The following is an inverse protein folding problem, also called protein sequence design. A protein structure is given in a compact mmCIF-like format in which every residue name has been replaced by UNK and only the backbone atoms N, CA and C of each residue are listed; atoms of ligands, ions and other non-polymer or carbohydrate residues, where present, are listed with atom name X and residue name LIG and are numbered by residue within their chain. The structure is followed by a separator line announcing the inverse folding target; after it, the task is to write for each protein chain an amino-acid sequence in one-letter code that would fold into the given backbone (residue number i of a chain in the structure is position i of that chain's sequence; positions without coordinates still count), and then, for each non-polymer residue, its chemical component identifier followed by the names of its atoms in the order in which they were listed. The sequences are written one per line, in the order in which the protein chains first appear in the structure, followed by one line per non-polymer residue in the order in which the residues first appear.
data_IF_237952404825
#
_entry.id   IF_237952404825
#
_cell.length_a   1.000
_cell.length_b   1.000
_cell.length_c   1.000
_cell.angle_alpha   90.00
_cell.angle_beta   90.00
_cell.angle_gamma   90.00
#
_symmetry.space_group_name_H-M   'P 1'
#
loop_
_entity.id
_entity.type
_entity.pdbx_description
1 polymer ?
#
# COMPACT_ATOMS: atom_id res chain seq x y z
N UNK A 1 -9.89 -21.16 -12.63
CA UNK A 1 -10.36 -21.20 -11.61
C UNK A 1 -10.10 -19.41 -11.66
N UNK A 2 -11.14 -18.90 -11.22
CA UNK A 2 -10.99 -16.96 -11.30
C UNK A 2 -10.61 -16.97 -9.70
N UNK A 3 -9.36 -16.31 -9.77
CA UNK A 3 -9.25 -15.69 -8.33
C UNK A 3 -9.20 -14.13 -8.21
N UNK A 4 -9.32 -13.46 -7.35
CA UNK A 4 -9.23 -12.15 -6.94
C UNK A 4 -8.41 -11.86 -5.61
N UNK A 5 -7.94 -10.43 -6.34
CA UNK A 5 -6.91 -10.05 -4.71
C UNK A 5 -7.80 -8.98 -4.06
N UNK A 6 -8.07 -8.91 -2.60
CA UNK A 6 -8.43 -7.86 -2.06
C UNK A 6 -7.78 -7.25 -1.53
N UNK A 7 -8.14 -5.85 -1.68
CA UNK A 7 -7.54 -4.74 -1.21
C UNK A 7 -8.69 -3.28 -1.01
N UNK A 8 -8.21 -3.09 0.26
CA UNK A 8 -8.82 -2.24 1.22
C UNK A 8 -7.59 -0.73 1.35
N UNK A 9 -8.44 0.25 0.89
CA UNK A 9 -7.67 1.84 1.23
C UNK A 9 -7.75 2.82 2.51
N UNK A 10 -7.24 3.31 3.15
CA UNK A 10 -7.44 4.60 3.93
C UNK A 10 -7.79 4.18 5.43
N UNK A 11 -6.84 2.91 5.34
CA UNK A 11 -6.66 2.26 7.12
C UNK A 11 -5.70 2.97 7.67
N UNK A 12 -5.31 3.12 9.12
CA UNK A 12 -6.16 2.39 10.44
C UNK A 12 -7.79 3.43 10.37
N UNK A 13 -9.00 2.86 10.77
CA UNK A 13 -9.89 3.28 11.82
C UNK A 13 -10.10 2.43 13.07
N UNK A 14 -11.13 2.86 13.77
CA UNK A 14 -11.93 2.29 15.10
C UNK A 14 -12.46 0.89 14.09
N UNK A 15 -12.89 0.60 13.08
CA UNK A 15 -13.78 -0.41 11.99
C UNK A 15 -12.45 -1.28 11.84
N UNK A 16 -11.16 -1.30 11.75
CA UNK A 16 -10.01 -1.98 11.54
C UNK A 16 -10.31 -3.51 11.90
N UNK A 17 -9.98 -3.61 13.40
CA UNK A 17 -10.51 -4.75 13.96
C UNK A 17 -11.70 -5.87 13.68
N UNK A 18 -12.94 -5.30 13.08
CA UNK A 18 -14.02 -5.88 13.17
C UNK A 18 -13.77 -6.57 11.80
N UNK A 19 -12.85 -5.13 10.55
CA UNK A 19 -13.34 -5.96 9.08
C UNK A 19 -11.82 -7.01 8.60
N UNK A 20 -11.04 -7.14 9.51
CA UNK A 20 -10.04 -7.97 10.11
C UNK A 20 -10.59 -9.12 10.71
N UNK A 21 -11.00 -9.48 11.52
CA UNK A 21 -11.83 -10.44 11.95
C UNK A 21 -13.19 -11.12 11.30
N UNK A 22 -14.00 -10.17 10.15
CA UNK A 22 -14.76 -11.18 9.02
C UNK A 22 -13.61 -11.54 7.96
N UNK A 23 -12.23 -10.56 7.67
CA UNK A 23 -11.39 -11.34 6.54
C UNK A 23 -10.93 -12.61 7.16
N UNK A 24 -10.48 -12.99 8.28
CA UNK A 24 -10.43 -14.22 8.58
C UNK A 24 -11.33 -15.19 8.94
N UNK A 25 -12.68 -15.21 9.77
CA UNK A 25 -13.90 -15.72 9.53
C UNK A 25 -13.73 -16.42 8.36
N UNK A 26 -13.75 -15.51 6.94
CA UNK A 26 -14.15 -16.11 5.94
C UNK A 26 -12.85 -16.41 4.81
N UNK A 27 -11.64 -16.85 5.59
CA UNK A 27 -10.13 -16.74 5.14
C UNK A 27 -10.40 -16.50 3.86
N UNK A 28 -10.45 -15.20 4.19
CA UNK A 28 -10.20 -14.18 3.07
C UNK A 28 -8.68 -13.30 3.11
N UNK A 29 -7.36 -13.22 2.10
CA UNK A 29 -6.55 -12.78 2.59
C UNK A 29 -6.74 -11.33 1.90
N UNK A 30 -5.80 -10.39 2.40
CA UNK A 30 -6.42 -8.74 1.61
C UNK A 30 -4.69 -8.01 2.03
N UNK A 31 -4.61 -6.94 1.04
CA UNK A 31 -3.92 -6.28 1.42
C UNK A 31 -4.39 -4.74 1.95
N UNK A 32 -4.23 -4.15 2.69
CA UNK A 32 -4.43 -3.42 3.85
C UNK A 32 -3.94 -2.27 3.17
N UNK A 33 -3.81 -1.01 2.48
CA UNK A 33 -3.06 0.16 2.25
C UNK A 33 -3.53 1.19 3.37
N UNK A 34 -2.36 1.88 3.70
CA UNK A 34 -2.05 2.97 5.29
C UNK A 34 -2.33 3.99 4.83
N UNK A 35 -2.50 4.80 5.48
CA UNK A 35 -1.90 6.10 5.49
C UNK A 35 -1.27 6.34 6.54
N UNK A 36 -0.15 7.09 6.60
CA UNK A 36 0.64 7.02 7.89
C UNK A 36 -0.04 7.91 9.08
N UNK A 37 -0.71 9.04 8.61
CA UNK A 37 -1.61 9.91 9.81
C UNK A 37 -2.61 8.41 9.90
N UNK A 38 -3.30 8.02 9.28
CA UNK A 38 -4.35 7.51 9.97
C UNK A 38 -4.08 5.85 10.94
N UNK A 39 -2.77 5.44 10.21
CA UNK A 39 -1.90 4.36 11.44
C UNK A 39 -1.50 5.08 12.82
N UNK A 40 -1.10 6.49 12.61
CA UNK A 40 -0.53 7.42 14.26
C UNK A 40 -1.75 7.47 14.93
N UNK A 41 -2.84 7.72 14.48
CA UNK A 41 -4.32 7.82 14.81
C UNK A 41 -4.75 6.61 15.47
N UNK A 42 -4.65 5.71 14.86
CA UNK A 42 -5.15 4.58 14.90
C UNK A 42 -3.93 3.56 15.41
N UNK A 43 -3.31 3.36 16.11
CA UNK A 43 -2.37 2.35 16.22
C UNK A 43 -2.69 1.19 16.22
N UNK A 44 -3.27 1.00 17.18
CA UNK A 44 -3.97 0.06 18.61
C UNK A 44 -4.45 -1.02 17.19
N UNK A 45 -5.51 -0.38 16.79
CA UNK A 45 -5.75 -1.04 15.56
C UNK A 45 -5.23 -1.94 13.98
N UNK A 46 -4.51 -1.01 13.75
CA UNK A 46 -3.30 -1.06 12.89
C UNK A 46 -2.52 -2.37 12.85
N UNK A 47 -2.25 -1.89 14.55
CA UNK A 47 -1.33 -3.24 15.30
C UNK A 47 -2.08 -4.52 15.05
N UNK A 48 -3.25 -4.42 15.37
CA UNK A 48 -3.87 -5.66 15.37
C UNK A 48 -4.38 -6.10 14.03
N UNK A 49 -3.99 -5.58 12.81
CA UNK A 49 -4.33 -6.12 11.58
C UNK A 49 -2.99 -6.72 11.27
N UNK A 50 -1.63 -6.42 11.65
CA UNK A 50 -0.30 -7.17 11.15
C UNK A 50 -0.22 -8.13 12.12
N UNK A 51 -0.68 -8.08 13.61
CA UNK A 51 -0.92 -9.41 14.15
C UNK A 51 -1.48 -10.28 13.60
N UNK A 52 -2.94 -10.10 13.18
CA UNK A 52 -4.02 -11.05 12.75
C UNK A 52 -3.74 -11.55 11.06
N UNK A 53 -2.11 -10.59 10.49
CA UNK A 53 -1.96 -11.83 9.10
C UNK A 53 -2.39 -10.99 8.11
N UNK A 54 -2.37 -9.76 8.15
CA UNK A 54 -3.13 -8.67 6.89
C UNK A 54 -1.97 -8.34 6.66
N UNK A 55 -1.67 -8.05 5.60
CA UNK A 55 -0.27 -6.88 4.64
C UNK A 55 -0.84 -5.38 4.79
N UNK A 56 0.20 -4.94 5.43
CA UNK A 56 0.15 -3.28 5.49
C UNK A 56 0.89 -3.05 4.15
N UNK A 57 0.49 -2.21 3.64
CA UNK A 57 1.38 -1.27 2.13
C UNK A 57 0.87 -0.16 2.73
N UNK A 58 1.97 0.66 2.06
CA UNK A 58 2.00 2.10 1.92
C UNK A 58 1.23 3.12 1.25
N UNK A 59 0.03 4.07 1.62
CA UNK A 59 -0.88 4.69 0.61
C UNK A 59 -0.37 5.78 0.92
N UNK A 60 1.12 6.55 1.43
CA UNK A 60 1.15 7.98 1.65
C UNK A 60 1.21 8.17 2.91
N UNK A 61 1.81 9.27 3.31
CA UNK A 61 1.37 9.83 5.01
C UNK A 61 0.06 10.64 4.93
N UNK A 62 -0.26 11.21 4.51
CA UNK A 62 -1.43 12.43 4.48
C UNK A 62 -2.50 11.90 3.52
N UNK A 63 -2.36 11.35 1.94
CA UNK A 63 -3.01 11.00 1.23
C UNK A 63 -2.52 11.97 -0.22
N UNK A 64 -1.91 12.78 -0.34
CA UNK A 64 -2.43 13.40 -1.75
C UNK A 64 -2.26 13.11 -2.74
N UNK A 65 -2.75 13.83 -4.02
CA UNK A 65 -2.19 13.42 -5.47
C UNK A 65 -1.25 13.96 -5.82
N UNK A 66 -0.19 12.94 -6.04
CA UNK A 66 1.00 13.11 -6.00
C UNK A 66 1.45 14.19 -7.62
N UNK A 67 0.83 14.10 -8.23
CA UNK A 67 0.60 15.05 -9.62
C UNK A 67 0.61 16.61 -9.08
N UNK A 68 0.85 16.95 -7.87
CA UNK A 68 0.36 18.19 -7.06
C UNK A 68 1.66 18.53 -6.50
N UNK A 69 2.44 17.44 -5.93
CA UNK A 69 3.59 17.64 -5.76
C UNK A 69 4.74 17.81 -6.32
N UNK A 70 5.69 18.41 -5.73
CA UNK A 70 7.30 18.10 -6.18
C UNK A 70 8.09 17.34 -5.67
N UNK A 71 9.15 16.41 -6.55
CA UNK A 71 9.10 15.33 -6.52
C UNK A 71 9.68 14.87 -5.09
N UNK A 72 10.50 16.13 -4.42
CA UNK A 72 10.99 16.18 -2.89
C UNK A 72 9.70 15.70 -1.65
N UNK A 73 8.53 16.62 -1.96
CA UNK A 73 7.23 16.50 -0.81
C UNK A 73 6.83 14.75 -1.65
N UNK A 74 6.48 14.52 -2.97
CA UNK A 74 6.62 13.39 -3.05
C UNK A 74 7.38 12.20 -2.32
N UNK A 75 8.75 12.13 -1.92
CA UNK A 75 9.39 11.43 -1.72
C UNK A 75 8.94 11.31 0.01
N UNK A 76 9.34 12.58 0.58
CA UNK A 76 8.80 12.83 2.26
C UNK A 76 7.33 12.43 2.50
N UNK A 77 6.41 12.38 1.65
CA UNK A 77 5.13 11.56 1.79
C UNK A 77 5.23 9.46 2.13
N UNK A 78 5.76 9.18 0.55
CA UNK A 78 6.16 8.02 1.07
C UNK A 78 7.14 7.58 2.27
N UNK A 79 8.47 8.44 2.44
CA UNK A 79 9.35 8.43 3.43
C UNK A 79 8.17 8.11 4.84
N UNK A 80 7.82 9.59 5.31
CA UNK A 80 6.85 9.55 6.41
C UNK A 80 6.11 8.55 6.90
N UNK A 81 5.42 7.76 5.78
CA UNK A 81 4.98 6.46 6.25
C UNK A 81 5.56 5.30 5.97
N UNK A 82 6.73 5.22 5.73
CA UNK A 82 7.90 3.94 5.61
C UNK A 82 7.81 3.89 7.24
N UNK A 83 8.58 5.08 8.11
CA UNK A 83 8.94 5.11 9.10
C UNK A 83 7.90 4.78 10.36
N UNK A 84 6.48 5.19 9.50
CA UNK A 84 5.40 4.53 10.59
C UNK A 84 5.28 2.89 10.48
N UNK A 85 5.36 2.70 9.58
CA UNK A 85 5.04 1.19 8.95
C UNK A 85 6.18 0.31 9.78
N UNK A 86 7.34 0.90 9.20
CA UNK A 86 8.51 0.38 10.25
C UNK A 86 8.06 -0.14 11.82
N UNK A 87 7.90 1.34 12.36
CA UNK A 87 7.21 0.99 13.86
C UNK A 87 6.69 0.01 13.72
N UNK A 88 5.56 0.06 12.98
CA UNK A 88 4.51 -1.14 13.19
C UNK A 88 4.45 -2.08 13.51
N UNK A 89 5.31 -3.34 12.35
CA UNK A 89 5.54 -4.14 12.47
C UNK A 89 7.15 -4.14 12.87
N UNK A 90 7.70 -3.43 13.47
CA UNK A 90 8.49 -4.24 14.66
C UNK A 90 8.04 -4.44 15.79
N UNK A 91 6.83 -3.02 16.37
CA UNK A 91 6.19 -4.01 17.66
C UNK A 91 4.93 -4.28 17.50
N UNK A 92 4.51 -5.03 16.17
CA UNK A 92 4.05 -6.15 15.99
C UNK A 92 4.41 -7.45 16.13
N UNK A 93 5.86 -7.52 16.67
CA UNK A 93 6.93 -8.83 16.08
C UNK A 93 6.82 -9.49 14.81
N UNK A 94 5.77 -9.17 13.95
CA UNK A 94 5.85 -9.69 12.41
C UNK A 94 6.83 -8.95 11.57
N UNK A 95 7.92 -10.36 10.78
CA UNK A 95 8.42 -10.08 9.90
C UNK A 95 7.91 -9.10 8.73
N UNK A 96 8.47 -8.30 8.00
CA UNK A 96 7.55 -7.00 6.91
C UNK A 96 8.62 -7.74 5.51
N UNK A 97 7.94 -8.99 5.06
CA UNK A 97 8.19 -9.85 3.95
C UNK A 97 7.78 -9.32 2.82
N UNK A 98 6.75 -8.28 2.83
CA UNK A 98 6.61 -7.86 1.64
C UNK A 98 5.58 -6.48 1.75
N UNK A 99 6.57 -5.45 0.36
CA UNK A 99 6.58 -4.11 0.61
C UNK A 99 5.48 -3.13 -0.39
N UNK A 100 4.32 -3.47 -0.11
CA UNK A 100 3.42 -2.78 -1.38
C UNK A 100 3.20 -1.47 -1.11
N UNK A 101 3.29 -0.57 -2.39
CA UNK A 101 2.55 0.73 -2.32
C UNK A 101 1.43 0.77 -3.66
N UNK A 102 0.48 1.67 -2.87
CA UNK A 102 -0.33 2.21 -4.19
C UNK A 102 -0.56 3.53 -4.25
N UNK A 103 -0.59 4.66 -5.17
CA UNK A 103 -0.89 6.04 -4.94
C UNK A 103 -2.34 6.17 -5.05
N UNK A 104 -2.35 7.05 -3.81
CA UNK A 104 -3.44 7.88 -4.02
C UNK A 104 -4.20 7.93 -5.11
N UNK A 105 -5.42 8.20 -5.23
CA UNK A 105 -6.57 8.41 -6.88
C UNK A 105 -5.56 7.74 -7.67
N UNK A 106 -4.84 6.83 -7.68
CA UNK A 106 -4.36 5.85 -8.97
C UNK A 106 -3.20 6.69 -9.32
N UNK A 107 -3.09 8.29 -8.68
CA UNK A 107 -2.03 9.17 -9.32
C UNK A 107 -0.61 9.41 -9.53
N UNK A 108 0.16 9.05 -10.17
CA UNK A 108 1.47 8.40 -10.57
C UNK A 108 2.14 9.20 -10.25
N UNK A 109 2.02 10.73 -10.10
CA UNK A 109 2.81 12.11 -9.65
C UNK A 109 3.11 12.73 -11.43
N UNK A 110 2.38 12.58 -11.86
CA UNK A 110 2.79 13.01 -13.57
C UNK A 110 3.61 13.30 -14.16
N UNK A 111 4.56 14.47 -14.03
CA UNK A 111 5.75 14.52 -14.99
C UNK A 111 6.74 14.04 -13.92
N UNK A 112 6.50 13.93 -12.53
CA UNK A 112 7.04 12.80 -11.73
C UNK A 112 6.97 11.53 -12.36
N UNK A 113 6.75 10.67 -12.85
CA UNK A 113 6.27 9.45 -12.52
C UNK A 113 7.07 8.77 -12.71
N UNK A 114 8.40 9.08 -13.72
CA UNK A 114 9.31 8.18 -14.17
C UNK A 114 10.53 7.58 -12.99
N UNK A 115 11.23 9.57 -12.18
CA UNK A 115 11.54 9.31 -11.22
C UNK A 115 11.30 8.53 -10.13
N UNK A 116 10.01 8.63 -9.57
CA UNK A 116 9.08 8.51 -8.32
C UNK A 116 9.11 6.68 -8.83
N UNK A 117 8.91 5.93 -9.70
CA UNK A 117 9.14 4.33 -10.41
C UNK A 117 10.36 4.17 -9.88
N UNK A 118 11.49 4.86 -10.51
CA UNK A 118 12.93 4.73 -10.17
C UNK A 118 13.11 4.73 -8.42
N UNK A 119 12.56 5.38 -7.82
CA UNK A 119 12.66 5.66 -6.55
C UNK A 119 12.37 4.57 -5.78
N UNK A 120 10.74 4.37 -6.01
CA UNK A 120 10.19 3.35 -5.38
C UNK A 120 11.21 1.98 -5.63
N UNK A 121 11.00 1.74 -6.87
CA UNK A 121 12.55 0.57 -7.09
C UNK A 121 13.61 0.48 -6.05
N UNK A 122 14.41 1.50 -5.68
CA UNK A 122 15.46 1.76 -5.26
C UNK A 122 15.20 1.87 -3.54
N UNK A 123 14.13 1.75 -3.00
CA UNK A 123 13.63 2.08 -2.00
C UNK A 123 13.23 0.08 -1.28
N UNK A 124 12.93 -0.62 -2.30
CA UNK A 124 12.74 -1.91 -2.41
C UNK A 124 11.29 -1.98 -2.10
N UNK A 125 10.30 -1.14 -2.83
CA UNK A 125 8.97 -1.39 -2.98
C UNK A 125 8.77 -2.66 -3.77
N UNK A 126 7.57 -3.32 -3.65
CA UNK A 126 7.44 -4.47 -4.47
C UNK A 126 5.81 -4.36 -5.22
N UNK A 127 6.15 -4.72 -6.15
CA UNK A 127 4.86 -4.81 -7.37
C UNK A 127 4.04 -6.05 -6.68
N UNK A 128 3.10 -6.18 -6.78
CA UNK A 128 2.10 -7.97 -6.98
C UNK A 128 1.99 -8.46 -7.97
N UNK A 129 2.04 -9.69 -7.67
CA UNK A 129 2.46 -10.38 -8.78
C UNK A 129 0.98 -10.45 -9.60
N UNK A 130 1.07 -10.12 -10.81
CA UNK A 130 0.01 -10.35 -12.22
C UNK A 130 0.07 -10.69 -13.04
N UNK A 131 1.14 -11.60 -13.34
CA UNK A 131 1.77 -12.34 -14.22
C UNK A 131 0.59 -12.83 -15.40
N UNK A 132 -0.01 -12.91 -14.67
CA UNK A 132 -1.82 -13.77 -15.61
C UNK A 132 -2.63 -13.23 -15.67
N UNK A 133 -2.57 -11.71 -15.73
CA UNK A 133 -3.33 -11.00 -16.29
C UNK A 133 -2.79 -10.33 -17.82
N UNK A 134 -4.06 -10.99 -18.83
CA UNK A 134 -3.49 -11.11 -20.28
C UNK A 134 -3.92 -9.88 -21.19
N UNK A 135 -4.76 -8.97 -20.39
CA UNK A 135 -5.71 -8.13 -20.98
C UNK A 135 -4.80 -6.87 -21.82
N UNK A 136 -4.54 -6.66 -22.86
CA UNK A 136 -4.25 -5.81 -23.77
C UNK A 136 -3.59 -4.25 -22.85
N UNK A 137 -5.11 -4.09 -22.44
CA UNK A 137 -4.89 -2.42 -22.04
C UNK A 137 -4.05 -2.36 -20.55
N UNK A 138 -4.33 -3.21 -19.88
CA UNK A 138 -3.16 -3.65 -18.58
C UNK A 138 -1.51 -3.46 -19.15
N UNK A 139 -1.16 -3.33 -19.84
CA UNK A 139 0.44 -3.38 -20.48
C UNK A 139 0.32 -1.64 -20.90
N UNK A 140 -0.87 -1.89 -22.21
CA UNK A 140 -0.85 -0.42 -22.38
C UNK A 140 -0.30 0.65 -21.52
N UNK A 141 -0.94 0.68 -20.14
CA UNK A 141 -0.88 1.72 -19.36
C UNK A 141 0.01 1.61 -18.17
N UNK A 142 0.71 0.94 -18.43
CA UNK A 142 2.06 0.42 -18.00
C UNK A 142 1.34 -0.03 -15.90
N UNK A 143 0.17 -1.11 -16.25
CA UNK A 143 0.02 -1.70 -14.79
C UNK A 143 0.90 -2.89 -14.82
N UNK A 144 2.06 -3.41 -15.72
CA UNK A 144 2.45 -4.58 -15.60
C UNK A 144 3.85 -4.71 -14.99
N UNK A 145 3.95 -2.62 -15.23
CA UNK A 145 5.88 -2.68 -14.84
C UNK A 145 5.88 -1.72 -13.50
N UNK A 146 4.73 -0.83 -13.68
CA UNK A 146 4.60 0.18 -12.80
C UNK A 146 4.73 -0.48 -11.12
N UNK A 147 5.72 0.20 -9.87
CA UNK A 147 5.57 -0.26 -8.64
C UNK A 147 3.93 0.80 -8.54
N UNK A 148 3.11 0.24 -8.36
CA UNK A 148 1.40 0.51 -7.69
C UNK A 148 0.96 -0.84 -7.95
N UNK A 149 -0.13 -1.04 -6.96
CA UNK A 149 -1.02 -2.03 -6.72
C UNK A 149 -2.03 -1.09 -7.16
N UNK A 150 -2.12 -1.49 -8.87
CA UNK A 150 -3.61 -0.84 -9.38
C UNK A 150 -5.00 -1.43 -9.24
N UNK A 151 -6.43 -0.88 -8.92
CA UNK A 151 -7.09 -2.41 -8.66
C UNK A 151 -8.38 -1.90 -10.23
#
# INVERSE_FOLDING_TARGET
MNSALLTIDDIASKNTPAIVDYLNEKRIKAILFATGQNVERYYEEALYAVKNGMIVGNHSYSRPAFSSLSMKECMEEIEKCEIVLERLYKDSGVERVFRPFRFPYGNKGGDNKNALQKYLKEKGFQKVDDTHITYPWWRENSLDTDIDTFW
#
